data_IF_025051582347
#
_entry.id   IF_025051582347
#
_cell.length_a   1.000
_cell.length_b   1.000
_cell.length_c   1.000
_cell.angle_alpha   90.00
_cell.angle_beta   90.00
_cell.angle_gamma   90.00
#
_symmetry.space_group_name_H-M   'P 1'
#
loop_
_entity.id
_entity.type
_entity.pdbx_description
1 polymer ?
#
# COMPACT_ATOMS: atom_id res chain seq x y z
N UNK A 1 12.20 4.90 -20.37
CA UNK A 1 11.43 5.52 -20.87
C UNK A 1 11.62 6.79 -22.21
N UNK A 2 13.16 7.01 -22.05
CA UNK A 2 13.90 8.09 -22.68
C UNK A 2 13.35 9.78 -22.47
N UNK A 3 12.75 9.73 -21.56
CA UNK A 3 11.75 11.14 -21.29
C UNK A 3 12.19 11.91 -20.28
N UNK A 4 13.09 12.91 -20.45
CA UNK A 4 13.38 13.85 -18.97
C UNK A 4 12.48 14.82 -18.76
N UNK A 5 12.61 14.15 -17.89
CA UNK A 5 10.90 15.45 -16.73
C UNK A 5 11.53 16.16 -15.48
N UNK A 6 11.45 17.66 -15.19
CA UNK A 6 11.83 18.50 -13.88
C UNK A 6 10.78 18.48 -13.08
N UNK A 7 11.12 18.25 -11.85
CA UNK A 7 9.97 17.86 -11.19
C UNK A 7 10.50 18.50 -9.85
N UNK A 8 9.80 19.51 -9.37
CA UNK A 8 10.49 19.68 -7.83
C UNK A 8 10.45 19.46 -6.81
N UNK A 9 10.69 19.01 -5.80
CA UNK A 9 11.31 18.18 -4.58
C UNK A 9 12.47 18.98 -3.66
N UNK A 10 11.63 18.55 -2.21
CA UNK A 10 12.80 19.05 -1.32
C UNK A 10 14.14 17.85 -1.13
N UNK A 11 14.88 17.96 -0.67
CA UNK A 11 16.43 17.26 -0.56
C UNK A 11 15.64 16.27 0.03
N UNK A 12 15.06 16.19 0.96
CA UNK A 12 14.40 14.75 2.03
C UNK A 12 13.31 14.19 1.30
N UNK A 13 12.37 14.49 -0.04
CA UNK A 13 11.68 13.95 -0.28
C UNK A 13 12.34 12.98 -1.43
N UNK A 14 13.87 13.42 -2.29
CA UNK A 14 14.59 12.95 -3.01
C UNK A 14 14.50 11.48 -3.55
N UNK A 15 14.89 11.22 -2.64
CA UNK A 15 15.38 9.27 -2.43
C UNK A 15 13.80 8.65 -2.72
N UNK A 16 12.92 8.86 -2.05
CA UNK A 16 11.49 8.27 -2.11
C UNK A 16 10.77 8.83 -3.74
N UNK A 17 11.08 9.89 -4.08
CA UNK A 17 10.56 10.80 -5.55
C UNK A 17 11.37 9.60 -6.95
N UNK A 18 12.62 9.02 -6.37
CA UNK A 18 13.35 8.39 -7.09
C UNK A 18 13.06 7.17 -7.37
N UNK A 19 12.87 6.59 -5.96
CA UNK A 19 11.91 4.79 -5.75
C UNK A 19 10.60 4.97 -6.81
N UNK A 20 9.66 6.52 -6.73
CA UNK A 20 8.27 6.04 -7.46
C UNK A 20 9.03 6.29 -9.29
N UNK A 21 9.88 6.77 -9.71
CA UNK A 21 10.07 6.71 -10.68
C UNK A 21 10.58 5.70 -11.52
N UNK A 22 11.46 5.18 -10.04
CA UNK A 22 11.67 3.53 -10.83
C UNK A 22 10.85 3.06 -11.02
N UNK A 23 9.85 2.59 -9.75
CA UNK A 23 8.45 1.54 -9.92
C UNK A 23 7.85 2.30 -11.41
N UNK A 24 7.30 3.42 -11.45
CA UNK A 24 7.01 3.79 -12.46
C UNK A 24 7.67 3.61 -14.10
N UNK A 25 9.04 3.60 -13.78
CA UNK A 25 9.06 3.11 -15.30
C UNK A 25 9.32 1.44 -15.79
N UNK A 26 9.27 0.63 -14.37
CA UNK A 26 9.73 -0.70 -14.97
C UNK A 26 7.96 -0.95 -14.85
N UNK A 27 6.35 -0.70 -14.59
CA UNK A 27 5.76 -0.79 -14.83
C UNK A 27 5.24 -0.28 -16.61
N UNK A 28 5.23 0.73 -16.57
CA UNK A 28 5.41 1.19 -18.16
C UNK A 28 6.23 0.47 -19.35
N UNK A 29 7.71 0.24 -19.09
CA UNK A 29 7.91 -1.24 -19.48
C UNK A 29 7.20 -2.57 -19.45
N UNK A 30 6.35 -3.13 -18.67
CA UNK A 30 6.13 -4.16 -18.42
C UNK A 30 4.75 -4.04 -19.29
N UNK A 31 4.02 -2.69 -19.74
CA UNK A 31 2.75 -2.78 -20.18
C UNK A 31 3.30 -2.49 -21.74
N UNK A 32 4.57 -1.98 -22.26
CA UNK A 32 5.43 -1.86 -23.74
C UNK A 32 5.58 -3.63 -24.02
N UNK A 33 6.42 -4.11 -23.47
CA UNK A 33 6.72 -5.48 -23.53
C UNK A 33 5.41 -6.28 -23.73
N UNK A 34 4.42 -5.96 -23.00
CA UNK A 34 3.12 -7.47 -23.56
C UNK A 34 2.28 -6.99 -25.03
N UNK A 35 2.98 -5.55 -25.72
CA UNK A 35 2.46 -5.11 -27.16
C UNK A 35 1.14 -4.61 -27.07
N UNK A 36 0.39 -4.70 -26.16
CA UNK A 36 -1.31 -4.81 -25.59
C UNK A 36 -1.52 -3.27 -25.96
N UNK A 37 -0.67 -2.36 -25.66
CA UNK A 37 -0.43 -0.83 -25.45
C UNK A 37 0.07 -0.09 -26.77
N UNK A 38 0.03 0.48 -27.49
CA UNK A 38 0.72 1.67 -28.37
C UNK A 38 0.66 3.10 -28.00
N UNK A 39 2.03 3.09 -28.09
CA UNK A 39 1.99 5.04 -27.70
C UNK A 39 2.40 5.47 -26.36
N UNK A 40 3.77 6.28 -26.11
CA UNK A 40 4.26 6.42 -24.92
C UNK A 40 3.34 6.85 -23.87
N UNK A 41 2.61 7.97 -24.48
CA UNK A 41 1.31 8.51 -23.12
C UNK A 41 0.44 7.36 -23.23
N UNK A 42 -0.44 6.66 -23.98
CA UNK A 42 -1.16 5.51 -23.39
C UNK A 42 -0.64 4.41 -22.32
N UNK A 43 0.68 4.33 -22.70
CA UNK A 43 1.82 3.38 -21.71
C UNK A 43 1.87 4.05 -20.13
N UNK A 44 1.69 5.45 -20.44
CA UNK A 44 1.95 6.74 -19.52
C UNK A 44 0.66 6.47 -18.43
N UNK A 45 -0.38 6.39 -18.99
CA UNK A 45 -1.89 6.83 -18.07
C UNK A 45 -2.17 5.26 -17.82
N UNK A 46 -1.85 4.36 -18.70
CA UNK A 46 -2.17 2.88 -18.20
C UNK A 46 -1.40 2.26 -16.70
N UNK A 47 -0.06 2.79 -16.83
CA UNK A 47 0.78 2.49 -15.71
C UNK A 47 0.37 3.25 -14.50
N UNK A 48 0.51 4.23 -14.36
CA UNK A 48 -0.53 5.53 -13.66
C UNK A 48 -1.72 4.81 -13.15
N UNK A 49 -2.83 4.46 -13.88
CA UNK A 49 -3.83 3.48 -13.35
C UNK A 49 -3.95 2.61 -13.01
N UNK A 50 -2.80 1.32 -13.08
CA UNK A 50 -2.29 0.26 -12.70
C UNK A 50 -1.86 0.70 -11.39
N UNK A 51 -0.73 1.65 -11.05
CA UNK A 51 0.09 2.19 -9.71
C UNK A 51 -1.35 2.49 -8.52
N UNK A 52 -1.91 3.29 -9.51
CA UNK A 52 -3.15 3.91 -8.12
C UNK A 52 -4.58 3.04 -8.00
N UNK A 53 -4.28 1.81 -8.97
CA UNK A 53 -5.39 0.65 -8.51
C UNK A 53 -4.70 -0.02 -7.34
N UNK A 54 -3.52 -0.47 -7.47
CA UNK A 54 -2.64 -1.45 -6.61
C UNK A 54 -2.38 -0.15 -5.09
N UNK A 55 -2.53 0.61 -5.10
CA UNK A 55 -2.32 1.51 -3.96
C UNK A 55 -3.79 1.37 -3.25
N UNK A 56 -4.94 1.87 -3.85
CA UNK A 56 -6.03 1.22 -3.06
C UNK A 56 -6.61 0.25 -2.82
N UNK A 57 -6.18 -0.93 -3.66
CA UNK A 57 -6.00 -1.94 -3.07
C UNK A 57 -5.31 -2.51 -1.67
N UNK A 58 -4.11 -2.07 -1.80
CA UNK A 58 -3.52 -2.26 -0.28
C UNK A 58 -4.04 -1.33 0.62
N UNK A 59 -4.73 -0.31 0.14
CA UNK A 59 -5.30 0.65 1.49
C UNK A 59 -6.56 0.00 2.07
N UNK A 60 -7.27 -0.94 1.00
CA UNK A 60 -8.15 -1.96 1.38
C UNK A 60 -7.56 -2.79 2.08
N UNK A 61 -6.69 -3.70 1.96
CA UNK A 61 -6.44 -5.04 2.28
C UNK A 61 -4.95 -4.47 2.89
N UNK A 62 -4.85 -3.85 3.21
CA UNK A 62 -3.02 -3.66 4.14
C UNK A 62 -3.91 -2.65 5.29
N UNK A 63 -4.83 -2.09 5.47
CA UNK A 63 -5.47 -1.62 6.56
C UNK A 63 -5.77 -3.02 7.12
N UNK A 64 -5.18 -3.23 8.33
CA UNK A 64 -5.53 -4.04 9.26
C UNK A 64 -6.81 -3.79 9.25
N UNK A 65 -7.75 -4.84 9.21
CA UNK A 65 -8.97 -4.34 9.83
C UNK A 65 -9.02 -4.06 11.10
N UNK A 66 -8.89 -2.80 11.41
CA UNK A 66 -8.70 -2.22 12.73
C UNK A 66 -10.00 -2.73 13.45
N UNK A 67 -11.26 -3.13 13.32
CA UNK A 67 -12.34 -3.48 13.80
C UNK A 67 -11.84 -5.18 13.96
N UNK A 68 -11.28 -5.98 13.10
CA UNK A 68 -11.04 -7.36 13.77
C UNK A 68 -10.10 -7.41 14.76
N UNK A 69 -9.00 -6.37 14.92
CA UNK A 69 -7.94 -6.59 15.79
C UNK A 69 -8.09 -5.90 16.81
N UNK A 70 -8.91 -5.17 16.69
CA UNK A 70 -9.89 -4.48 18.00
C UNK A 70 -10.54 -5.18 18.38
N UNK A 71 -11.94 -6.28 17.81
CA UNK A 71 -12.41 -7.13 18.34
C UNK A 71 -11.50 -8.26 19.24
N UNK A 72 -10.73 -8.63 18.79
CA UNK A 72 -9.62 -9.71 18.83
C UNK A 72 -8.56 -9.01 20.48
N UNK A 73 -8.18 -7.44 20.41
CA UNK A 73 -8.49 -7.02 21.41
C UNK A 73 -9.25 -7.53 22.60
N UNK A 74 -10.83 -6.50 22.50
CA UNK A 74 -11.61 -6.94 23.42
C UNK A 74 -11.51 -8.23 24.10
N UNK A 75 -11.84 -9.16 23.18
CA UNK A 75 -11.68 -10.73 23.32
C UNK A 75 -10.76 -11.08 24.66
N UNK A 76 -9.53 -10.72 24.05
CA UNK A 76 -8.44 -11.18 25.00
C UNK A 76 -8.57 -10.24 26.54
N UNK A 77 -9.49 -9.13 26.13
CA UNK A 77 -9.37 -8.06 27.70
C UNK A 77 -10.22 -8.70 28.25
N UNK A 78 -11.70 -9.16 28.23
CA UNK A 78 -12.71 -9.94 29.02
C UNK A 78 -12.03 -11.65 29.20
N UNK A 79 -11.62 -12.09 28.31
CA UNK A 79 -10.82 -13.77 28.61
C UNK A 79 -9.93 -12.90 29.88
N UNK A 80 -8.80 -12.18 30.06
CA UNK A 80 -8.41 -11.93 31.07
C UNK A 80 -8.80 -11.48 32.39
N UNK A 81 -10.04 -10.23 32.04
CA UNK A 81 -10.93 -10.14 33.07
C UNK A 81 -11.36 -11.56 33.67
N UNK A 82 -12.09 -12.27 32.93
CA UNK A 82 -13.04 -13.57 33.49
C UNK A 82 -11.78 -14.41 34.06
N UNK A 83 -10.71 -14.37 33.66
CA UNK A 83 -9.40 -15.22 34.72
C UNK A 83 -9.27 -14.46 36.18
N UNK A 84 -8.80 -13.33 36.01
CA UNK A 84 -9.04 -12.49 37.35
C UNK A 84 -9.65 -12.76 38.04
N UNK A 85 -11.21 -12.65 37.90
CA UNK A 85 -12.47 -13.18 38.66
C UNK A 85 -12.37 -13.89 39.15
N UNK A 86 -12.57 -15.13 38.32
CA UNK A 86 -12.34 -16.40 38.60
C UNK A 86 -11.15 -16.95 39.75
N UNK A 87 -10.30 -16.41 40.29
CA UNK A 87 -9.10 -16.30 40.64
C UNK A 87 -9.65 -15.49 42.05
N UNK A 88 -10.17 -14.44 42.12
CA UNK A 88 -10.43 -13.57 43.56
C UNK A 88 -11.61 -14.53 44.24
N UNK A 89 -12.63 -15.58 43.57
CA UNK A 89 -13.68 -16.30 44.43
C UNK A 89 -12.89 -17.57 45.01
N UNK A 90 -11.77 -18.29 44.71
CA UNK A 90 -11.23 -19.04 44.70
C UNK A 90 -10.11 -18.58 46.40
N UNK A 91 -9.91 -17.28 46.50
CA UNK A 91 -9.54 -17.03 47.82
C UNK A 91 -10.46 -16.56 48.75
#
# INVERSE_FOLDING_TARGET
MGREFKVSCTEEERPDLLRAVEYLDRKMCEIRDSGKVAGSERIAVMAALNITHELLKTQVSGGVDLGDLKRRIVGMQASIDAAMSNQDKLF
#
